data_IF_550759070822
#
_entry.id   IF_550759070822
#
_cell.length_a   1.000
_cell.length_b   1.000
_cell.length_c   1.000
_cell.angle_alpha   90.00
_cell.angle_beta   90.00
_cell.angle_gamma   90.00
#
_symmetry.space_group_name_H-M   'P 1'
#
loop_
_entity.id
_entity.type
_entity.pdbx_description
1 polymer ?
#
# COMPACT_ATOMS: atom_id res chain seq x y z
N UNK A 1 17.24 2.51 43.77
CA UNK A 1 17.52 2.23 42.41
C UNK A 1 16.79 1.82 41.33
N UNK A 2 15.64 1.31 41.12
CA UNK A 2 14.92 0.14 40.51
C UNK A 2 13.89 0.83 39.61
N UNK A 3 14.03 1.42 39.42
CA UNK A 3 12.96 2.12 38.67
C UNK A 3 13.28 2.39 37.03
N UNK A 4 14.53 2.07 36.26
CA UNK A 4 15.00 2.28 35.19
C UNK A 4 15.33 0.86 34.24
N UNK A 5 15.69 0.03 35.44
CA UNK A 5 15.29 -1.60 34.28
C UNK A 5 13.85 -1.91 34.29
N UNK A 6 12.84 -1.40 35.16
CA UNK A 6 11.10 -1.47 34.35
C UNK A 6 10.91 -0.71 33.81
N UNK A 7 11.69 0.66 33.26
CA UNK A 7 10.92 1.34 31.84
C UNK A 7 11.85 0.88 31.25
N UNK A 8 12.96 0.04 30.72
CA UNK A 8 13.48 -0.13 29.70
C UNK A 8 12.90 -1.27 28.89
N UNK A 9 12.51 -2.29 30.08
CA UNK A 9 11.52 -3.03 29.44
C UNK A 9 10.36 -3.19 28.66
N UNK A 10 9.92 -2.10 29.37
CA UNK A 10 8.60 -1.57 28.50
C UNK A 10 8.58 -1.47 27.02
N UNK A 11 9.73 -0.13 27.24
CA UNK A 11 9.94 -0.19 25.77
C UNK A 11 10.51 -0.90 24.67
N UNK A 12 11.18 -1.86 25.11
CA UNK A 12 11.29 -2.98 24.14
C UNK A 12 10.54 -3.79 23.43
N UNK A 13 9.17 -3.91 24.59
CA UNK A 13 7.97 -4.53 24.08
C UNK A 13 7.55 -3.54 23.35
N UNK A 14 7.44 -2.36 23.18
CA UNK A 14 6.53 -1.60 22.63
C UNK A 14 7.36 -1.89 21.02
N UNK A 15 8.54 -1.32 20.78
CA UNK A 15 9.30 -1.92 20.12
C UNK A 15 9.32 -2.94 19.50
N UNK A 16 9.16 -3.60 19.58
CA UNK A 16 9.19 -5.56 19.16
C UNK A 16 7.50 -5.58 19.10
N UNK A 17 6.59 -4.79 19.70
CA UNK A 17 5.23 -5.15 19.03
C UNK A 17 5.23 -3.97 17.48
N UNK A 18 5.69 -2.88 17.80
CA UNK A 18 6.33 -1.97 16.55
C UNK A 18 6.77 -2.81 15.62
N UNK A 19 7.22 -3.41 15.86
CA UNK A 19 8.23 -4.19 14.86
C UNK A 19 7.28 -5.40 14.22
N UNK A 20 6.82 -5.82 14.96
CA UNK A 20 5.67 -7.03 14.80
C UNK A 20 4.52 -6.87 13.40
N UNK A 21 3.50 -5.31 13.84
CA UNK A 21 2.72 -4.85 13.43
C UNK A 21 3.40 -4.42 12.11
N UNK A 22 4.34 -3.61 11.58
CA UNK A 22 5.31 -3.69 10.70
C UNK A 22 5.42 -4.78 9.36
N UNK A 23 5.71 -6.04 10.26
CA UNK A 23 6.21 -7.27 9.67
C UNK A 23 4.70 -7.99 9.17
N UNK A 24 3.60 -7.43 9.24
CA UNK A 24 2.43 -7.97 9.26
C UNK A 24 1.76 -7.64 8.47
N UNK A 25 2.00 -6.25 8.11
CA UNK A 25 0.87 -5.26 6.70
C UNK A 25 2.61 -5.55 5.99
N UNK A 26 1.63 -6.75 5.13
CA UNK A 26 2.13 -7.05 3.65
C UNK A 26 0.92 -6.02 2.82
N UNK A 27 1.59 -5.09 1.67
CA UNK A 27 0.95 -4.95 0.93
C UNK A 27 0.67 -6.05 -0.35
N UNK A 28 -0.47 -7.04 -0.59
CA UNK A 28 -0.36 -7.56 -1.79
C UNK A 28 -1.17 -6.79 -2.61
N UNK A 29 -0.96 -6.83 -3.69
CA UNK A 29 -1.40 -6.18 -5.32
C UNK A 29 -2.92 -6.76 -5.01
N UNK A 30 -4.26 -6.44 -4.97
CA UNK A 30 -5.66 -7.29 -5.27
C UNK A 30 -5.63 -6.87 -6.65
N UNK A 31 -6.05 -7.70 -7.55
CA UNK A 31 -6.33 -7.85 -9.14
C UNK A 31 -8.10 -6.67 -9.02
N UNK A 32 -7.67 -5.52 -9.10
CA UNK A 32 -9.40 -4.84 -9.33
C UNK A 32 -9.87 -5.54 -10.74
N UNK A 33 -9.28 -5.84 -11.89
CA UNK A 33 -9.83 -6.02 -12.90
C UNK A 33 -8.45 -6.35 -13.89
N UNK A 34 -8.97 -6.43 -15.25
CA UNK A 34 -8.21 -6.93 -16.26
C UNK A 34 -8.12 -5.98 -17.36
N UNK A 35 -7.02 -5.47 -17.82
CA UNK A 35 -7.25 -4.27 -19.28
C UNK A 35 -7.45 -5.50 -20.11
N UNK A 36 -8.34 -5.24 -21.24
CA UNK A 36 -9.17 -5.69 -22.00
C UNK A 36 -8.61 -4.96 -23.95
N UNK A 37 -8.24 -4.03 -23.66
CA UNK A 37 -8.22 -3.21 -25.24
C UNK A 37 -6.89 -2.53 -25.47
N UNK A 38 -6.31 -3.69 -25.87
CA UNK A 38 -5.03 -3.79 -26.90
C UNK A 38 -3.81 -3.27 -25.72
N UNK A 39 -2.71 -2.77 -26.37
CA UNK A 39 -1.90 -2.22 -25.66
C UNK A 39 -2.27 -0.43 -25.01
N UNK A 40 -1.82 -0.85 -23.53
CA UNK A 40 -1.86 0.74 -23.05
C UNK A 40 -0.58 1.38 -23.63
N UNK A 41 -0.12 2.49 -24.03
CA UNK A 41 0.27 3.40 -23.86
C UNK A 41 1.07 3.97 -22.95
N UNK A 42 0.36 4.52 -22.50
CA UNK A 42 0.27 5.37 -20.72
C UNK A 42 -0.99 5.30 -19.44
N UNK A 43 -0.09 4.85 -18.52
CA UNK A 43 -1.15 4.91 -17.39
C UNK A 43 -0.67 6.04 -16.40
N UNK A 44 -1.64 6.80 -16.12
CA UNK A 44 -1.06 8.02 -14.57
C UNK A 44 -2.33 7.63 -13.60
N UNK A 45 -2.28 7.58 -12.38
CA UNK A 45 -3.18 7.76 -11.54
C UNK A 45 -3.03 8.98 -11.01
N UNK A 46 -4.56 9.05 -10.33
CA UNK A 46 -4.87 10.76 -9.47
C UNK A 46 -6.31 10.57 -8.55
N UNK A 47 -6.23 10.70 -7.19
CA UNK A 47 -6.94 10.48 -6.48
C UNK A 47 -7.77 8.79 -6.88
N UNK A 48 -8.48 8.68 -6.58
CA UNK A 48 -9.18 7.01 -6.59
C UNK A 48 -9.07 6.50 -8.30
N UNK A 49 -8.35 7.41 -8.83
CA UNK A 49 -8.27 7.28 -10.60
C UNK A 49 -7.38 6.43 -11.12
N UNK A 50 -7.42 5.58 -11.94
CA UNK A 50 -6.57 5.45 -12.78
C UNK A 50 -7.24 5.78 -14.29
N UNK A 51 -6.26 6.22 -15.39
CA UNK A 51 -6.41 7.00 -16.63
C UNK A 51 -5.40 5.83 -17.39
N UNK A 52 -6.29 5.25 -18.63
CA UNK A 52 -5.37 4.13 -18.96
C UNK A 52 -5.52 4.84 -20.53
N UNK A 53 -4.61 5.55 -21.16
CA UNK A 53 -4.31 6.19 -22.60
C UNK A 53 -3.98 5.06 -23.74
N UNK A 54 -4.96 4.44 -24.41
CA UNK A 54 -4.83 3.42 -25.42
C UNK A 54 -5.61 4.42 -27.07
N UNK A 55 -4.91 3.82 -28.19
CA UNK A 55 -5.48 4.22 -29.36
C UNK A 55 -5.52 5.99 -28.99
N UNK A 56 -7.10 6.24 -29.66
CA UNK A 56 -7.79 7.14 -29.41
C UNK A 56 -8.52 7.88 -28.92
N UNK A 57 -7.99 6.66 -27.38
CA UNK A 57 -9.19 6.84 -26.06
C UNK A 57 -8.61 7.04 -24.71
N UNK A 58 -9.05 7.31 -23.64
CA UNK A 58 -8.58 7.32 -22.31
C UNK A 58 -9.95 6.43 -21.52
N UNK A 59 -9.59 5.27 -21.21
CA UNK A 59 -10.49 4.92 -19.95
C UNK A 59 -10.19 4.92 -18.78
N UNK A 60 -11.20 5.53 -17.87
CA UNK A 60 -11.05 6.07 -16.63
C UNK A 60 -11.61 4.58 -15.76
N UNK A 61 -10.74 4.13 -14.58
CA UNK A 61 -11.36 3.50 -13.78
C UNK A 61 -11.32 4.13 -12.41
N UNK A 62 -12.45 3.28 -11.49
CA UNK A 62 -12.56 3.92 -9.93
C UNK A 62 -11.51 3.03 -9.45
N UNK A 63 -10.79 2.80 -8.50
CA UNK A 63 -9.43 2.27 -7.82
C UNK A 63 -9.90 2.64 -6.64
N UNK A 64 -10.82 3.07 -5.73
CA UNK A 64 -11.40 2.85 -4.25
C UNK A 64 -11.58 1.29 -3.69
#
# INVERSE_FOLDING_TARGET
MYGMGFSIRRVIVVLLLLALVIGLVSAQPQILGKWDYGAAFDITASGNYLFVGAGEQVRIYDIS
#
